data_IF_799360946509
#
_entry.id   IF_799360946509
#
_cell.length_a   1.000
_cell.length_b   1.000
_cell.length_c   1.000
_cell.angle_alpha   90.00
_cell.angle_beta   90.00
_cell.angle_gamma   90.00
#
_symmetry.space_group_name_H-M   'P 1'
#
loop_
_entity.id
_entity.type
_entity.pdbx_description
1 polymer ?
#
# COMPACT_ATOMS: atom_id res chain seq x y z
N UNK A 1 17.37 4.74 3.88
CA UNK A 1 16.60 4.62 3.12
C UNK A 1 15.36 3.58 3.57
N UNK A 2 14.71 4.07 3.15
CA UNK A 2 12.83 3.25 3.31
C UNK A 2 13.15 2.14 3.53
N UNK A 3 12.26 1.64 4.43
CA UNK A 3 12.36 0.22 5.08
C UNK A 3 11.11 -0.01 4.22
N UNK A 4 11.65 -1.45 3.17
CA UNK A 4 10.79 -2.03 2.40
C UNK A 4 10.07 -3.40 3.09
N UNK A 5 8.75 -3.33 3.37
CA UNK A 5 8.45 -4.80 4.17
C UNK A 5 7.17 -5.22 3.34
N UNK A 6 6.93 -6.49 3.60
CA UNK A 6 5.87 -7.22 2.52
C UNK A 6 4.91 -8.20 3.29
N UNK A 7 3.30 -7.70 2.85
CA UNK A 7 2.28 -8.43 3.34
C UNK A 7 1.42 -9.23 2.46
N UNK A 8 0.84 -10.22 2.43
CA UNK A 8 0.03 -11.37 1.60
C UNK A 8 -1.03 -11.71 2.76
N UNK A 9 -2.24 -10.64 2.00
CA UNK A 9 -3.62 -11.20 2.80
C UNK A 9 -4.21 -10.48 4.30
N UNK A 10 -5.00 -9.93 5.19
CA UNK A 10 -5.05 -9.57 6.16
C UNK A 10 -4.87 -9.70 7.21
N UNK A 11 -4.42 -11.09 7.39
CA UNK A 11 -3.72 -11.23 8.94
C UNK A 11 -2.26 -10.62 8.37
N UNK A 12 -1.38 -11.35 7.41
CA UNK A 12 0.02 -10.65 7.36
C UNK A 12 0.00 -8.90 7.36
N UNK A 13 -0.90 -8.60 6.57
CA UNK A 13 -1.06 -7.39 6.89
C UNK A 13 -1.01 -6.65 8.60
N UNK A 14 -2.46 -6.92 9.11
CA UNK A 14 -2.21 -6.70 10.73
C UNK A 14 -0.95 -7.11 11.24
N UNK A 15 -0.40 -8.17 11.43
CA UNK A 15 1.20 -8.44 11.99
C UNK A 15 1.62 -7.75 11.57
N UNK A 16 1.89 -7.19 10.14
CA UNK A 16 3.11 -6.20 9.80
C UNK A 16 3.30 -4.83 10.26
N UNK A 17 1.66 -4.13 10.48
CA UNK A 17 1.70 -2.81 10.42
C UNK A 17 1.82 -3.20 11.85
N UNK A 18 1.43 -3.99 13.04
CA UNK A 18 1.42 -3.61 14.46
C UNK A 18 2.87 -3.81 14.95
N UNK A 19 3.53 -4.79 14.19
CA UNK A 19 5.01 -4.68 14.26
C UNK A 19 5.76 -3.30 14.03
N UNK A 20 5.68 -2.88 12.70
CA UNK A 20 5.72 -1.34 12.89
C UNK A 20 5.81 -0.27 13.83
N UNK A 21 4.38 0.03 14.08
CA UNK A 21 3.98 0.40 15.26
C UNK A 21 4.24 0.26 16.47
N UNK A 22 4.63 -1.08 17.06
CA UNK A 22 4.99 -0.93 18.27
C UNK A 22 6.64 -0.80 17.87
N UNK A 23 7.14 -0.67 16.98
CA UNK A 23 8.87 -0.88 16.98
C UNK A 23 9.50 1.10 16.64
N UNK A 24 8.65 1.46 16.18
CA UNK A 24 8.42 3.02 15.72
C UNK A 24 7.51 3.84 15.72
N UNK A 25 6.51 4.06 16.93
CA UNK A 25 5.00 4.30 16.83
C UNK A 25 5.01 5.68 16.48
N UNK A 26 6.01 7.05 16.41
CA UNK A 26 6.29 7.87 15.21
C UNK A 26 6.82 8.22 14.09
N UNK A 27 7.15 6.80 13.96
CA UNK A 27 7.82 6.70 12.22
C UNK A 27 6.50 6.76 11.18
N UNK A 28 7.04 7.32 10.50
CA UNK A 28 6.25 7.84 9.15
C UNK A 28 5.88 6.27 8.32
N UNK A 29 4.67 5.47 8.07
CA UNK A 29 4.54 4.79 7.68
C UNK A 29 3.72 4.56 6.46
N UNK A 30 4.16 4.26 5.32
CA UNK A 30 3.13 4.06 3.71
C UNK A 30 2.81 3.00 3.48
N UNK A 31 1.61 2.87 3.36
CA UNK A 31 0.86 1.45 2.48
C UNK A 31 0.37 1.31 1.59
N UNK A 32 1.03 0.52 0.07
CA UNK A 32 0.11 0.08 -0.87
C UNK A 32 -0.40 -1.12 -0.84
N UNK A 33 -2.10 -0.76 -0.64
CA UNK A 33 -2.89 -2.15 -1.30
C UNK A 33 -2.69 -2.21 -2.63
N UNK A 34 -2.15 -3.32 -3.08
CA UNK A 34 -2.39 -4.33 -4.39
C UNK A 34 -2.75 -4.87 -5.12
N UNK A 35 -3.09 -5.95 -6.02
CA UNK A 35 -3.45 -7.00 -5.93
C UNK A 35 -2.14 -7.92 -6.56
N UNK A 36 -2.57 -8.92 -5.76
CA UNK A 36 -1.49 -9.86 -5.40
C UNK A 36 -0.87 -10.25 -6.66
N UNK A 37 0.62 -10.43 -6.64
CA UNK A 37 1.40 -10.89 -7.33
C UNK A 37 1.54 -12.42 -7.43
N UNK A 38 1.68 -12.66 -8.59
CA UNK A 38 1.34 -14.36 -9.27
C UNK A 38 2.75 -14.39 -8.95
N UNK A 39 3.07 -16.32 -9.69
CA UNK A 39 4.87 -16.79 -9.73
C UNK A 39 5.75 -15.96 -10.51
N UNK A 40 5.22 -15.07 -11.38
CA UNK A 40 5.88 -13.99 -12.41
C UNK A 40 6.47 -12.85 -11.50
N UNK A 41 5.54 -12.57 -10.61
CA UNK A 41 6.18 -11.20 -9.64
C UNK A 41 4.88 -9.70 -10.40
N UNK A 42 3.83 -10.61 -11.34
CA UNK A 42 2.95 -9.30 -11.55
C UNK A 42 1.94 -9.44 -10.88
N UNK A 43 1.27 -8.27 -10.63
CA UNK A 43 -0.46 -8.60 -10.42
C UNK A 43 -1.35 -8.43 -11.56
N UNK A 44 -2.59 -9.20 -11.27
CA UNK A 44 -3.40 -9.26 -11.92
C UNK A 44 -4.20 -7.92 -12.34
N UNK A 45 -4.01 -7.01 -11.05
CA UNK A 45 -4.81 -6.13 -11.64
C UNK A 45 -3.91 -4.91 -12.50
N UNK A 46 -4.06 -4.48 -13.70
CA UNK A 46 -3.25 -3.17 -14.66
C UNK A 46 -2.75 -2.22 -13.77
N UNK A 47 -3.81 -1.90 -13.45
CA UNK A 47 -3.16 -0.38 -12.86
C UNK A 47 -2.45 -0.62 -11.14
N UNK A 48 -2.45 -1.71 -10.81
CA UNK A 48 -1.19 -1.95 -9.86
C UNK A 48 -0.26 -2.34 -10.28
N UNK A 49 -0.12 -2.52 -11.89
CA UNK A 49 1.27 -2.65 -12.71
C UNK A 49 1.83 -1.75 -12.98
N UNK A 50 0.99 -1.05 -13.38
CA UNK A 50 0.93 0.83 -13.87
C UNK A 50 1.36 1.71 -12.66
N UNK A 51 1.38 1.64 -11.68
CA UNK A 51 1.54 2.42 -10.70
C UNK A 51 2.83 1.90 -9.76
N UNK A 52 3.30 0.33 -9.74
CA UNK A 52 3.96 0.32 -8.82
C UNK A 52 5.40 0.63 -9.10
N UNK A 53 5.90 1.27 -10.44
CA UNK A 53 7.04 1.54 -11.10
C UNK A 53 7.06 3.30 -10.62
N UNK A 54 5.74 3.62 -10.56
CA UNK A 54 5.85 4.97 -10.10
C UNK A 54 5.88 4.81 -8.38
N UNK A 55 5.69 4.29 -7.97
CA UNK A 55 5.69 4.28 -6.56
C UNK A 55 7.28 3.87 -5.83
N UNK A 56 7.88 3.01 -6.74
CA UNK A 56 9.19 2.94 -6.39
C UNK A 56 10.65 3.63 -6.73
N UNK A 57 9.97 4.74 -7.49
CA UNK A 57 10.90 5.97 -8.29
C UNK A 57 10.16 7.03 -7.06
N UNK A 58 9.28 6.94 -6.42
CA UNK A 58 8.64 8.48 -5.57
C UNK A 58 9.28 7.69 -4.26
N UNK A 59 9.63 6.99 -3.65
CA UNK A 59 9.83 6.16 -2.86
C UNK A 59 11.66 6.75 -2.21
N UNK A 60 12.52 6.75 -3.40
CA UNK A 60 13.69 7.20 -3.54
C UNK A 60 13.46 9.05 -2.88
N UNK A 61 12.50 9.51 -2.87
CA UNK A 61 12.45 10.79 -2.02
C UNK A 61 11.29 10.98 -0.90
N UNK A 62 11.71 9.40 -0.22
CA UNK A 62 10.65 9.31 1.14
C UNK A 62 11.07 9.54 2.23
N UNK A 63 11.05 9.75 3.38
CA UNK A 63 11.80 10.40 4.76
C UNK A 63 12.87 9.20 5.00
N UNK A 64 13.83 9.41 5.47
CA UNK A 64 15.40 8.05 5.75
C UNK A 64 14.78 7.01 6.17
N UNK A 65 13.88 7.41 6.93
CA UNK A 65 13.49 6.38 8.36
C UNK A 65 11.57 5.81 8.15
N UNK A 66 11.06 6.44 7.15
CA UNK A 66 10.17 5.67 6.64
C UNK A 66 9.86 4.30 6.61
N UNK A 67 8.88 3.95 6.80
CA UNK A 67 8.77 2.85 6.44
C UNK A 67 7.52 2.45 5.05
N UNK A 68 7.74 1.36 3.70
CA UNK A 68 6.91 1.31 3.23
C UNK A 68 6.30 -0.02 3.45
N UNK A 69 5.15 -0.50 3.33
CA UNK A 69 4.70 -1.80 3.55
C UNK A 69 3.82 -1.96 2.09
N UNK A 70 4.18 -2.60 0.80
CA UNK A 70 3.10 -3.48 0.50
C UNK A 70 2.43 -4.44 0.53
N UNK A 71 0.88 -4.45 0.46
CA UNK A 71 0.08 -5.75 0.61
C UNK A 71 -0.28 -5.94 -0.58
N UNK A 72 -0.44 -7.41 -0.56
CA UNK A 72 -1.06 -7.86 -1.63
C UNK A 72 -2.74 -8.40 -0.81
N UNK A 73 -3.81 -7.62 -1.59
CA UNK A 73 -4.91 -8.04 -0.65
C UNK A 73 -5.38 -9.54 -1.17
N UNK A 74 -4.99 -10.40 -2.19
CA UNK A 74 -5.09 -11.62 -2.46
C UNK A 74 -5.52 -11.69 -4.15
N UNK A 75 -6.11 -12.51 -4.62
CA UNK A 75 -6.71 -12.71 -5.31
C UNK A 75 -8.10 -11.90 -6.40
N UNK A 76 -8.42 -12.19 -7.68
CA UNK A 76 -8.92 -11.19 -8.13
C UNK A 76 -10.60 -11.24 -7.28
N UNK A 77 -11.27 -12.63 -7.55
CA UNK A 77 -12.23 -12.59 -6.67
C UNK A 77 -12.54 -12.57 -5.62
N UNK A 78 -11.43 -12.79 -4.62
CA UNK A 78 -11.42 -12.33 -3.14
C UNK A 78 -12.04 -10.66 -3.27
N UNK A 79 -10.87 -10.41 -4.04
CA UNK A 79 -11.15 -9.00 -4.19
C UNK A 79 -12.60 -7.89 -4.35
N UNK A 80 -12.68 -8.63 -5.48
CA UNK A 80 -14.49 -8.45 -5.80
C UNK A 80 -15.72 -8.46 -4.98
N UNK A 81 -15.33 -9.66 -3.89
CA UNK A 81 -16.76 -10.07 -3.10
C UNK A 81 -16.46 -8.77 -2.13
N UNK A 82 -17.98 -7.96 -2.14
CA UNK A 82 -17.77 -7.04 -1.47
C UNK A 82 -17.78 -7.35 0.29
N UNK A 83 -17.61 -8.61 0.56
CA UNK A 83 -17.27 -8.77 1.75
C UNK A 83 -16.27 -8.90 1.78
N UNK A 84 -15.09 -8.42 1.11
CA UNK A 84 -13.72 -8.54 1.17
C UNK A 84 -13.42 -7.90 2.40
N UNK A 85 -12.41 -8.25 3.26
CA UNK A 85 -11.93 -7.91 4.76
C UNK A 85 -11.69 -6.54 4.65
N UNK A 86 -10.78 -6.47 3.30
CA UNK A 86 -10.12 -5.39 3.37
C UNK A 86 -10.91 -4.49 2.99
N UNK A 87 -12.22 -4.06 2.40
CA UNK A 87 -13.46 -3.31 2.25
C UNK A 87 -14.22 -3.03 3.53
N UNK A 88 -14.26 -4.13 4.14
CA UNK A 88 -14.85 -4.08 5.44
C UNK A 88 -14.39 -3.06 6.90
N UNK A 89 -13.09 -3.02 6.37
CA UNK A 89 -12.19 -3.20 7.99
C UNK A 89 -12.45 -1.40 8.22
N UNK A 90 -12.65 -1.06 9.39
CA UNK A 90 -13.40 0.18 9.66
C UNK A 90 -11.45 1.36 9.82
N UNK A 91 -10.33 1.03 9.66
CA UNK A 91 -8.99 1.63 9.54
C UNK A 91 -8.83 1.97 8.14
N UNK A 92 -9.17 0.87 7.19
CA UNK A 92 -8.20 0.83 5.50
C UNK A 92 -10.14 1.18 4.79
N UNK A 93 -11.24 0.73 5.02
CA UNK A 93 -11.92 0.66 4.36
C UNK A 93 -11.72 0.61 2.66
N UNK A 94 -11.04 -0.02 2.13
CA UNK A 94 -10.34 0.04 0.68
C UNK A 94 -12.03 0.08 -0.32
N UNK A 95 -11.56 1.23 -1.19
CA UNK A 95 -13.12 1.17 -2.47
C UNK A 95 -12.61 0.40 -3.71
N UNK A 96 -11.02 0.67 -3.86
CA UNK A 96 -10.22 0.17 -5.33
C UNK A 96 -8.48 0.23 -4.94
N UNK A 97 -8.07 -0.48 -5.69
CA UNK A 97 -6.40 -0.91 -5.59
C UNK A 97 -6.18 -0.46 -7.17
N UNK A 98 -4.79 0.41 -7.79
CA UNK A 98 -4.17 0.76 -6.34
C UNK A 98 -4.38 1.61 -5.13
N UNK A 99 -3.92 1.22 -3.78
CA UNK A 99 -4.43 2.45 -2.56
C UNK A 99 -3.33 2.49 -2.00
N UNK A 100 -2.29 3.78 -2.09
CA UNK A 100 -1.88 4.59 -1.11
C UNK A 100 -1.90 4.99 0.21
N UNK A 101 -1.58 5.08 1.36
CA UNK A 101 -2.35 5.20 2.39
C UNK A 101 -0.93 5.52 3.63
N UNK A 102 -0.85 7.17 3.74
CA UNK A 102 0.08 7.47 4.73
C UNK A 102 -0.21 6.94 6.04
N UNK A 103 0.00 5.99 6.98
CA UNK A 103 -0.81 5.62 7.96
C UNK A 103 -0.84 6.38 9.30
N UNK A 104 -2.04 5.76 9.68
CA UNK A 104 -2.07 7.03 11.01
C UNK A 104 -3.04 8.48 10.43
N UNK A 105 -3.15 8.49 9.17
CA UNK A 105 -3.18 9.71 8.53
C UNK A 105 -5.06 9.75 7.61
N UNK A 106 -5.62 10.60 7.65
CA UNK A 106 -6.28 10.20 6.23
C UNK A 106 -6.24 10.51 4.79
N UNK A 107 -4.85 10.73 4.86
CA UNK A 107 -4.17 10.55 3.75
C UNK A 107 -3.90 9.31 2.75
N UNK A 108 -4.37 9.76 1.46
CA UNK A 108 -4.30 8.53 0.67
C UNK A 108 -4.45 8.69 -0.61
N UNK A 109 -4.15 8.04 -2.14
CA UNK A 109 -4.15 8.12 -3.24
C UNK A 109 -4.95 7.05 -3.89
N UNK A 110 -5.70 6.98 -4.69
CA UNK A 110 -6.84 6.30 -4.66
C UNK A 110 -6.46 5.68 -6.45
N UNK A 111 -6.33 4.37 -7.21
CA UNK A 111 -6.33 4.34 -8.16
C UNK A 111 -5.26 5.15 -9.06
N UNK A 112 -5.95 6.17 -10.43
CA UNK A 112 -4.60 6.47 -11.83
C UNK A 112 -4.16 7.57 -10.08
N UNK A 113 -4.32 8.25 -9.23
CA UNK A 113 -3.61 9.23 -8.43
C UNK A 113 -2.17 8.65 -7.99
N UNK A 114 -1.80 6.91 -8.02
CA UNK A 114 -1.42 6.36 -7.53
C UNK A 114 0.00 5.99 -9.03
N UNK A 115 -0.71 6.13 -10.23
CA UNK A 115 0.52 6.32 -11.17
C UNK A 115 0.75 7.88 -11.83
N UNK A 116 0.48 9.10 -10.82
CA UNK A 116 1.22 10.52 -11.30
C UNK A 116 1.95 10.39 -10.29
N UNK A 117 3.17 10.36 -10.63
CA UNK A 117 4.77 10.80 -9.87
C UNK A 117 4.47 11.74 -9.12
N UNK A 118 3.72 13.02 -9.71
CA UNK A 118 3.99 14.24 -8.90
C UNK A 118 2.99 14.59 -7.34
N UNK A 119 1.61 13.34 -7.30
CA UNK A 119 0.96 13.21 -6.67
C UNK A 119 1.79 12.14 -5.38
N UNK A 120 2.16 11.26 -6.07
CA UNK A 120 2.77 10.66 -4.83
C UNK A 120 4.14 10.70 -4.69
N UNK A 121 4.83 11.78 -5.35
CA UNK A 121 6.28 12.22 -4.36
C UNK A 121 5.74 13.42 -3.71
N UNK A 122 4.38 14.59 -4.01
CA UNK A 122 3.77 15.27 -2.67
C UNK A 122 3.53 13.70 -1.71
N UNK A 123 2.60 13.14 -1.61
CA UNK A 123 2.71 12.34 -0.57
C UNK A 123 4.17 11.74 0.08
N UNK A 124 4.92 11.75 -0.29
CA UNK A 124 6.15 11.22 0.42
C UNK A 124 7.04 12.34 1.58
N UNK A 125 6.35 13.65 0.74
CA UNK A 125 7.47 14.71 1.25
C UNK A 125 6.68 15.61 2.08
N UNK A 126 5.12 15.54 2.76
CA UNK A 126 4.87 15.82 3.19
C UNK A 126 4.46 14.98 5.17
#
# INVERSE_FOLDING_TARGET
MVQKLKAEGFDQFQTVVNEVENKNPNGEVFILFSGSKDTTGQSWCPDCVEAEPVIEKALESAPEDATFIYVGVGDRSFWKDPNCVFRLDSKIKLTCIPTLIKWGTNKRLLDYQCNNLDTVLMMFED
#
